data_IF_032063229964
#
_entry.id   IF_032063229964
#
_cell.length_a   1.000
_cell.length_b   1.000
_cell.length_c   1.000
_cell.angle_alpha   90.00
_cell.angle_beta   90.00
_cell.angle_gamma   90.00
#
_symmetry.space_group_name_H-M   'P 1'
#
loop_
_entity.id
_entity.type
_entity.pdbx_description
1 polymer ?
#
# COMPACT_ATOMS: atom_id res chain seq x y z
N UNK A 1 -32.07 -11.43 -26.57
CA UNK A 1 -30.87 -10.29 -25.15
C UNK A 1 -31.76 -9.01 -25.12
N UNK A 2 -32.73 -8.94 -24.28
CA UNK A 2 -32.71 -7.50 -23.79
C UNK A 2 -31.68 -6.43 -23.19
N UNK A 3 -31.27 -5.52 -24.36
CA UNK A 3 -30.33 -4.34 -23.18
C UNK A 3 -30.35 -4.09 -22.74
N UNK A 4 -31.63 -4.22 -21.93
CA UNK A 4 -32.23 -3.01 -21.04
C UNK A 4 -31.56 -3.55 -20.06
N UNK A 5 -30.56 -2.46 -19.08
CA UNK A 5 -29.57 -2.47 -18.35
C UNK A 5 -30.45 -2.87 -17.17
N UNK A 6 -30.22 -3.98 -15.93
CA UNK A 6 -31.12 -4.46 -14.81
C UNK A 6 -31.30 -3.22 -14.18
N UNK A 7 -32.33 -2.79 -14.19
CA UNK A 7 -32.62 -1.77 -13.33
C UNK A 7 -33.05 -2.00 -11.99
N UNK A 8 -31.94 -1.85 -10.85
CA UNK A 8 -32.48 -2.17 -9.68
C UNK A 8 -32.45 -1.18 -8.32
N UNK A 9 -32.33 -1.22 -7.23
CA UNK A 9 -32.65 -0.63 -6.20
C UNK A 9 -30.77 -0.35 -5.75
N UNK A 10 -30.23 1.25 -5.62
CA UNK A 10 -29.14 0.72 -5.20
C UNK A 10 -29.16 1.08 -3.59
N UNK A 11 -28.12 0.11 -3.08
CA UNK A 11 -28.60 -0.05 -1.52
C UNK A 11 -28.49 1.39 -0.85
N UNK A 12 -27.31 1.76 -1.29
CA UNK A 12 -27.05 3.22 -0.44
C UNK A 12 -27.97 4.18 -0.48
N UNK A 13 -28.22 4.87 -1.48
CA UNK A 13 -29.68 5.82 -2.18
C UNK A 13 -30.96 5.39 -2.26
N UNK A 14 -30.85 4.21 -2.24
CA UNK A 14 -32.26 3.78 -2.81
C UNK A 14 -32.86 3.63 -4.06
N UNK A 15 -32.52 4.32 -4.59
CA UNK A 15 -33.02 4.94 -6.26
C UNK A 15 -33.14 3.72 -6.96
N UNK A 16 -33.84 3.13 -7.93
CA UNK A 16 -34.24 2.21 -9.16
C UNK A 16 -33.26 3.13 -10.49
N UNK A 17 -31.98 2.46 -10.37
CA UNK A 17 -31.34 2.47 -11.41
C UNK A 17 -29.81 1.01 -11.97
N UNK A 18 -29.33 1.65 -13.10
CA UNK A 18 -28.15 1.12 -12.94
C UNK A 18 -27.12 0.71 -12.41
N UNK A 19 -26.85 -0.36 -11.69
CA UNK A 19 -25.98 -0.27 -10.32
C UNK A 19 -24.44 -1.37 -11.16
N UNK A 20 -23.52 -1.01 -9.64
CA UNK A 20 -22.42 -1.01 -10.26
C UNK A 20 -21.89 -2.32 -9.01
N UNK A 21 -21.27 -3.37 -8.89
CA UNK A 21 -20.43 -3.71 -7.29
C UNK A 21 -19.13 -2.46 -7.20
N UNK A 22 -19.51 -2.06 -5.88
CA UNK A 22 -18.38 -1.34 -5.73
C UNK A 22 -17.25 -1.92 -4.87
N UNK A 23 -16.67 -2.26 -5.17
CA UNK A 23 -14.77 -2.50 -4.23
C UNK A 23 -14.48 -1.74 -4.05
N UNK A 24 -13.91 -1.14 -2.50
CA UNK A 24 -13.27 -0.61 -2.33
C UNK A 24 -11.89 -0.22 -2.82
N UNK A 25 -10.91 0.60 -2.89
CA UNK A 25 -9.62 0.61 -3.95
C UNK A 25 -9.18 0.84 -2.55
N UNK A 26 -8.50 -0.21 -1.77
CA UNK A 26 -7.52 -0.22 -0.38
C UNK A 26 -6.57 -1.07 -0.85
N UNK A 27 -5.43 -0.65 -1.08
CA UNK A 27 -4.48 -1.78 -1.82
C UNK A 27 -4.48 -3.32 -1.13
N UNK A 28 -4.50 -4.06 -1.99
CA UNK A 28 -5.18 -5.81 -1.88
C UNK A 28 -3.65 -6.20 -1.15
N UNK A 29 -3.56 -6.32 0.27
CA UNK A 29 -3.02 -7.32 1.18
C UNK A 29 -3.54 -8.24 0.65
N UNK A 30 -2.50 -8.98 0.25
CA UNK A 30 -3.39 -10.97 -0.56
C UNK A 30 -4.48 -11.46 -0.20
N UNK A 31 -4.76 -12.63 -0.50
CA UNK A 31 -5.69 -13.38 -0.45
C UNK A 31 -5.60 -13.76 0.78
N UNK A 32 -4.90 -13.88 1.79
CA UNK A 32 -4.87 -14.51 3.98
C UNK A 32 -4.89 -13.01 4.17
N UNK A 33 -5.15 -11.99 3.80
CA UNK A 33 -5.75 -10.71 4.97
C UNK A 33 -7.03 -10.95 4.61
N UNK A 34 -7.68 -11.39 5.73
CA UNK A 34 -9.25 -11.11 5.39
C UNK A 34 -10.19 -9.97 5.66
N UNK A 35 -9.46 -9.19 5.97
CA UNK A 35 -10.29 -7.77 5.87
C UNK A 35 -9.66 -6.77 5.32
N UNK A 36 -10.19 -5.69 4.75
CA UNK A 36 -9.59 -4.33 4.63
C UNK A 36 -9.17 -3.46 5.61
N UNK A 37 -8.30 -3.40 6.57
CA UNK A 37 -8.23 -2.73 7.77
C UNK A 37 -8.59 -1.52 7.90
N UNK A 38 -9.09 -0.60 6.47
CA UNK A 38 -9.08 0.69 6.14
C UNK A 38 -11.17 0.87 6.85
N UNK A 39 -11.72 -0.78 5.93
CA UNK A 39 -13.21 -0.60 6.69
C UNK A 39 -13.75 -1.45 7.43
N UNK A 40 -13.20 -2.40 7.58
CA UNK A 40 -13.65 -4.08 8.12
C UNK A 40 -14.65 -4.53 7.04
N UNK A 41 -15.05 -3.96 5.65
CA UNK A 41 -16.04 -4.09 5.19
C UNK A 41 -15.94 -5.86 4.91
N UNK A 42 -16.91 -6.56 4.63
CA UNK A 42 -16.82 -7.34 3.83
C UNK A 42 -17.38 -7.06 2.50
N UNK A 43 -16.99 -7.65 1.24
CA UNK A 43 -17.28 -7.16 0.01
C UNK A 43 -18.83 -6.73 0.43
N UNK A 44 -18.21 -5.28 -0.81
CA UNK A 44 -19.15 -4.29 -0.56
C UNK A 44 -20.72 -4.39 -1.55
N UNK A 45 -21.69 -3.61 -1.16
CA UNK A 45 -23.13 -3.74 -1.97
C UNK A 45 -22.99 -3.33 -3.33
N UNK A 46 -24.14 -3.27 -4.16
CA UNK A 46 -24.23 -2.83 -5.46
C UNK A 46 -24.76 -1.37 -5.25
N UNK A 47 -24.03 0.00 -5.94
CA UNK A 47 -24.16 1.24 -5.55
C UNK A 47 -24.45 1.55 -7.30
N UNK A 48 -25.33 2.53 -7.12
CA UNK A 48 -25.36 3.08 -8.78
C UNK A 48 -24.48 4.16 -9.04
N UNK A 49 -24.32 4.68 -10.36
CA UNK A 49 -23.24 5.11 -10.61
C UNK A 49 -22.92 6.76 -10.11
N UNK A 50 -23.79 7.29 -9.33
CA UNK A 50 -23.62 8.22 -8.32
C UNK A 50 -23.21 8.26 -7.56
N UNK A 51 -23.56 7.17 -6.46
CA UNK A 51 -22.83 6.67 -4.85
C UNK A 51 -21.87 6.34 -5.37
N UNK A 52 -21.14 5.34 -6.32
CA UNK A 52 -20.09 4.77 -6.73
C UNK A 52 -18.77 6.07 -6.39
N UNK A 53 -19.44 7.25 -7.63
CA UNK A 53 -18.57 8.43 -7.53
C UNK A 53 -18.43 9.48 -6.67
N UNK A 54 -19.09 9.32 -5.69
CA UNK A 54 -19.22 9.87 -4.66
C UNK A 54 -18.54 9.23 -3.36
N UNK A 55 -18.32 7.88 -3.37
CA UNK A 55 -17.48 7.40 -2.37
C UNK A 55 -16.25 7.20 -2.80
N UNK A 56 -16.37 6.97 -4.50
CA UNK A 56 -14.48 7.06 -5.22
C UNK A 56 -14.01 8.08 -4.96
N UNK A 57 -14.89 9.47 -4.68
CA UNK A 57 -14.14 10.89 -4.58
C UNK A 57 -13.79 10.86 -3.21
N UNK A 58 -14.50 10.42 -2.12
CA UNK A 58 -14.35 10.05 -0.46
C UNK A 58 -12.79 9.76 -0.49
N UNK A 59 -12.76 8.78 -0.99
CA UNK A 59 -11.82 7.75 -0.60
C UNK A 59 -10.25 8.64 -1.66
N UNK A 60 -10.29 9.08 -2.78
CA UNK A 60 -9.28 9.94 -3.20
C UNK A 60 -8.94 10.98 -2.21
N UNK A 61 -9.56 11.41 -1.45
CA UNK A 61 -9.50 12.70 -0.98
C UNK A 61 -9.13 12.61 0.70
N UNK A 62 -9.20 11.03 1.11
CA UNK A 62 -9.25 10.51 2.64
C UNK A 62 -7.57 11.56 3.05
N UNK A 63 -7.68 12.46 3.94
CA UNK A 63 -6.19 12.83 4.39
C UNK A 63 -5.73 11.53 5.09
N UNK A 64 -5.99 10.34 5.75
CA UNK A 64 -5.39 9.50 6.59
C UNK A 64 -4.24 8.68 5.16
N UNK A 65 -4.85 8.40 3.69
CA UNK A 65 -3.85 7.81 2.80
C UNK A 65 -2.51 8.88 2.09
N UNK A 66 -2.90 9.88 2.32
CA UNK A 66 -1.95 10.89 2.49
C UNK A 66 -0.73 10.89 3.40
N UNK A 67 -0.85 10.28 5.03
CA UNK A 67 -0.58 10.19 5.77
C UNK A 67 0.40 8.97 5.87
N UNK A 68 -0.08 7.84 4.86
CA UNK A 68 0.49 6.47 4.78
C UNK A 68 1.83 6.92 3.63
N UNK A 69 1.55 7.57 2.71
CA UNK A 69 2.40 8.17 1.76
C UNK A 69 3.84 8.66 2.11
N UNK A 70 3.50 9.70 3.07
CA UNK A 70 4.35 10.29 4.11
C UNK A 70 5.06 9.54 4.81
N UNK A 71 4.47 8.38 5.30
CA UNK A 71 5.07 7.68 6.77
C UNK A 71 6.20 6.57 5.53
N UNK A 72 5.74 5.85 4.25
CA UNK A 72 6.36 5.07 3.71
C UNK A 72 7.55 5.82 3.12
N UNK A 73 7.48 7.25 2.75
CA UNK A 73 8.41 8.24 2.24
C UNK A 73 9.52 7.80 3.44
N UNK A 74 9.20 8.26 4.84
CA UNK A 74 10.07 8.37 5.37
C UNK A 74 10.53 7.08 5.91
N UNK A 75 10.17 5.78 6.21
CA UNK A 75 10.57 4.74 6.06
C UNK A 75 11.85 4.05 5.06
N UNK A 76 11.63 4.67 3.86
CA UNK A 76 12.51 4.14 2.78
C UNK A 76 13.60 4.87 2.94
N UNK A 77 13.50 6.33 3.09
CA UNK A 77 14.83 7.39 3.22
C UNK A 77 15.48 7.01 4.53
N UNK A 78 14.84 6.28 5.25
CA UNK A 78 15.55 5.65 6.83
C UNK A 78 16.34 4.07 6.48
N UNK A 79 15.71 3.58 5.63
CA UNK A 79 16.50 2.57 5.23
C UNK A 79 17.45 2.29 4.67
N UNK A 80 17.53 3.28 3.37
CA UNK A 80 18.17 3.72 2.41
C UNK A 80 19.86 4.47 3.22
N UNK A 81 19.69 4.97 4.51
CA UNK A 81 20.64 5.70 5.71
C UNK A 81 21.36 4.46 6.12
N UNK A 82 20.36 3.96 6.91
CA UNK A 82 20.96 2.45 7.38
C UNK A 82 21.73 1.81 6.49
N UNK A 83 21.19 0.95 5.49
CA UNK A 83 22.27 0.32 4.25
C UNK A 83 23.50 1.25 4.11
N UNK A 84 23.84 2.43 3.65
CA UNK A 84 24.75 3.36 3.66
C UNK A 84 25.79 3.65 4.59
N UNK A 85 24.80 3.10 5.86
CA UNK A 85 25.86 2.92 7.40
C UNK A 85 26.73 1.93 7.09
N UNK A 86 25.79 0.95 7.01
CA UNK A 86 26.40 -0.43 7.37
C UNK A 86 27.24 -0.91 5.76
N UNK A 87 27.03 -0.26 4.60
CA UNK A 87 27.83 -0.71 3.40
C UNK A 87 29.14 -0.05 3.97
N UNK A 88 29.28 0.87 4.62
CA UNK A 88 30.55 2.20 5.27
C UNK A 88 31.65 1.31 6.14
N UNK A 89 30.55 0.86 7.17
CA UNK A 89 30.99 0.04 8.24
C UNK A 89 32.02 -0.70 8.04
N UNK A 90 31.05 -1.85 6.96
CA UNK A 90 31.46 -2.75 6.50
C UNK A 90 32.93 -2.78 5.54
N UNK A 91 33.19 -1.65 4.52
CA UNK A 91 34.08 -1.12 4.20
C UNK A 91 35.78 -0.86 4.91
N UNK A 92 35.53 -0.49 6.44
CA UNK A 92 35.94 -0.14 7.32
C UNK A 92 36.64 -1.24 8.06
N UNK A 93 35.77 -2.19 8.37
CA UNK A 93 35.79 -3.58 8.93
C UNK A 93 36.77 -4.62 8.05
N UNK A 94 36.42 -4.65 6.38
CA UNK A 94 37.07 -5.23 5.37
C UNK A 94 38.86 -4.28 5.73
N UNK A 95 39.17 -3.10 5.75
CA UNK A 95 40.09 -2.58 5.87
C UNK A 95 41.15 -2.98 6.76
N UNK A 96 40.25 -3.39 8.15
CA UNK A 96 41.02 -3.58 9.47
C UNK A 96 41.65 -5.18 9.34
N UNK A 97 40.77 -5.68 8.63
CA UNK A 97 41.03 -7.47 8.26
C UNK A 97 42.36 -6.98 7.34
N UNK A 98 42.43 -6.68 5.91
CA UNK A 98 43.48 -6.45 5.28
C UNK A 98 44.70 -5.86 5.62
N UNK A 99 44.73 -5.03 6.93
CA UNK A 99 45.84 -4.87 7.29
C UNK A 99 46.34 -5.45 8.53
N UNK A 100 45.72 -5.97 9.18
CA UNK A 100 45.57 -7.21 10.14
C UNK A 100 46.36 -8.26 9.26
N UNK A 101 46.23 -9.01 8.21
CA UNK A 101 46.62 -10.00 7.65
C UNK A 101 48.07 -9.54 7.48
N UNK A 102 48.15 -8.39 6.90
CA UNK A 102 49.56 -8.04 6.35
C UNK A 102 50.55 -7.80 7.29
N UNK A 103 50.12 -7.35 8.40
CA UNK A 103 50.79 -7.32 9.97
C UNK A 103 51.73 -8.36 9.92
N UNK A 104 50.92 -9.64 9.92
CA UNK A 104 50.89 -10.86 10.55
C UNK A 104 51.62 -11.93 9.38
N UNK A 105 51.65 -11.58 8.41
CA UNK A 105 52.53 -12.46 6.85
C UNK A 105 53.97 -11.38 6.92
N UNK A 106 54.14 -10.40 7.07
CA UNK A 106 55.51 -9.75 7.30
C UNK A 106 56.13 -9.89 8.51
N UNK A 107 55.18 -10.15 9.74
CA UNK A 107 56.25 -10.84 10.95
C UNK A 107 57.07 -12.50 10.75
N UNK A 108 56.49 -13.00 9.79
CA UNK A 108 57.17 -14.18 9.55
C UNK A 108 58.75 -13.45 8.36
#
# INVERSE_FOLDING_TARGET
>A
MTDQPLEARCDHCNQTRPLFLYEPDHGHLGASQFTCRWCMRDKQPLLCVRCHDAEALLEENDPAINQDAETMRQICETNARIAAREEAQKAVLDGIAAATEQAEGNAS
#
